data_IF_227866030157
#
_entry.id   IF_227866030157
#
_cell.length_a   1.000
_cell.length_b   1.000
_cell.length_c   1.000
_cell.angle_alpha   90.00
_cell.angle_beta   90.00
_cell.angle_gamma   90.00
#
_symmetry.space_group_name_H-M   'P 1'
#
loop_
_entity.id
_entity.type
_entity.pdbx_description
1 polymer ?
#
# COMPACT_ATOMS: atom_id res chain seq x y z
N UNK A 1 15.97 7.40 -2.60
CA UNK A 1 14.47 7.62 -2.99
C UNK A 1 13.33 6.81 -3.50
N UNK A 2 13.88 5.60 -4.43
CA UNK A 2 13.56 4.32 -4.54
C UNK A 2 12.96 3.49 -3.27
N UNK A 3 13.66 3.39 -2.58
CA UNK A 3 13.25 2.48 -1.21
C UNK A 3 12.26 2.81 -0.38
N UNK A 4 12.35 4.25 -0.11
CA UNK A 4 11.29 5.09 0.42
C UNK A 4 10.10 5.48 -0.25
N UNK A 5 9.87 5.39 -2.03
CA UNK A 5 9.05 5.25 -2.50
C UNK A 5 8.28 3.90 -2.74
N UNK A 6 9.11 3.00 -2.47
CA UNK A 6 8.86 1.29 -1.94
C UNK A 6 7.93 1.25 -0.92
N UNK A 7 8.32 1.66 -0.24
CA UNK A 7 7.35 1.88 1.83
C UNK A 7 5.88 2.51 1.26
N UNK A 8 5.99 3.53 0.44
CA UNK A 8 4.58 4.52 0.25
C UNK A 8 4.19 3.62 -0.46
N UNK A 9 4.41 2.77 -1.70
CA UNK A 9 3.75 1.77 -2.59
C UNK A 9 2.93 0.48 -1.54
N UNK A 10 3.51 0.16 -0.81
CA UNK A 10 3.27 -0.89 -0.19
C UNK A 10 1.58 -0.48 0.86
N UNK A 11 1.58 0.93 1.36
CA UNK A 11 0.79 1.66 2.28
C UNK A 11 0.15 1.74 1.12
N UNK A 12 0.17 2.56 -0.06
CA UNK A 12 -1.02 2.30 -1.19
C UNK A 12 -1.54 1.57 -1.62
N UNK A 13 -0.46 0.23 -1.82
CA UNK A 13 -0.93 -1.18 -2.27
C UNK A 13 -2.55 -1.81 -1.37
N UNK A 14 -1.97 -1.34 0.16
CA UNK A 14 -2.60 -1.87 1.44
C UNK A 14 -4.42 -1.03 1.25
N UNK A 15 -4.39 0.14 1.14
CA UNK A 15 -5.12 0.86 1.11
C UNK A 15 -5.99 0.60 -0.56
N UNK A 16 -5.46 0.31 -1.25
CA UNK A 16 -6.33 0.06 -2.48
C UNK A 16 -7.00 -1.31 -2.42
N UNK A 17 -6.47 -2.23 -1.98
CA UNK A 17 -6.44 -3.75 -1.92
C UNK A 17 -7.81 -3.50 -0.65
N UNK A 18 -7.91 -2.89 0.90
CA UNK A 18 -8.67 -2.37 1.32
C UNK A 18 -10.01 -1.72 0.81
N UNK A 19 -10.02 -0.68 -0.36
CA UNK A 19 -10.90 0.09 -0.81
C UNK A 19 -11.31 -1.40 -1.80
N UNK A 20 -11.16 -2.16 -2.70
CA UNK A 20 -11.57 -3.52 -3.16
C UNK A 20 -12.38 -4.09 -2.26
N UNK A 21 -12.14 -4.15 -0.94
CA UNK A 21 -12.72 -5.51 -0.35
C UNK A 21 -14.13 -4.74 0.20
N UNK A 22 -13.70 -3.07 0.51
CA UNK A 22 -14.91 -2.59 0.79
C UNK A 22 -16.10 -2.59 -0.31
N UNK A 23 -15.51 -2.40 -1.39
CA UNK A 23 -16.47 -2.32 -2.89
C UNK A 23 -17.49 -3.63 -2.98
N UNK A 24 -16.79 -4.89 -2.44
CA UNK A 24 -17.02 -6.21 -2.51
C UNK A 24 -18.13 -6.38 -1.84
N UNK A 25 -18.38 -6.16 0.18
CA UNK A 25 -18.03 -5.96 0.68
C UNK A 25 -19.96 -4.96 0.85
N UNK A 26 -19.77 -4.41 -0.16
CA UNK A 26 -20.81 -3.24 -0.72
C UNK A 26 -22.09 -3.56 -1.87
N UNK A 27 -21.46 -4.88 -2.63
CA UNK A 27 -22.01 -5.52 -3.84
C UNK A 27 -21.30 -4.29 -4.74
N UNK A 28 -20.62 -4.05 -4.96
CA UNK A 28 -20.20 -2.84 -5.46
C UNK A 28 -19.17 -3.38 -6.65
N UNK A 29 -19.12 -2.56 -8.00
CA UNK A 29 -17.52 -2.80 -8.95
C UNK A 29 -16.36 -3.37 -8.42
N UNK A 30 -15.47 -4.54 -8.36
CA UNK A 30 -14.25 -4.77 -7.43
C UNK A 30 -13.37 -5.32 -8.44
N UNK A 31 -12.23 -5.03 -7.85
CA UNK A 31 -11.18 -5.95 -8.79
C UNK A 31 -10.18 -6.20 -7.97
N UNK A 32 -10.41 -7.58 -7.67
CA UNK A 32 -9.30 -7.94 -6.67
C UNK A 32 -8.46 -9.05 -6.79
N UNK A 33 -7.02 -8.40 -7.32
CA UNK A 33 -6.04 -9.44 -8.00
C UNK A 33 -5.17 -8.77 -8.07
N UNK A 34 -3.82 -8.95 -8.78
CA UNK A 34 -2.33 -8.67 -8.72
C UNK A 34 -2.23 -7.25 -9.49
N UNK A 35 -1.82 -6.35 -8.96
CA UNK A 35 -1.54 -4.91 -9.35
C UNK A 35 -0.20 -4.92 -10.23
N UNK A 36 -0.38 -5.47 -11.32
CA UNK A 36 1.24 -5.59 -11.90
C UNK A 36 0.94 -4.86 -13.01
N UNK A 37 1.87 -3.40 -13.28
CA UNK A 37 1.19 -2.62 -14.15
C UNK A 37 0.26 -1.54 -13.86
N UNK A 38 -0.83 -1.44 -12.87
CA UNK A 38 -1.86 -0.98 -12.55
C UNK A 38 -1.93 -0.47 -11.22
N UNK A 39 -0.24 0.15 -10.91
CA UNK A 39 -0.37 1.31 -9.65
C UNK A 39 -0.53 2.67 -10.44
N UNK A 40 -1.09 3.05 -9.30
CA UNK A 40 -1.24 4.77 -9.81
C UNK A 40 0.16 5.23 -8.85
N UNK A 41 0.67 5.67 -9.91
CA UNK A 41 2.37 6.22 -9.13
C UNK A 41 2.15 7.73 -9.11
N UNK A 42 1.42 8.10 -9.50
CA UNK A 42 1.23 9.70 -8.81
C UNK A 42 0.58 9.62 -7.81
N UNK A 43 -0.55 9.15 -7.62
CA UNK A 43 -1.01 8.82 -6.41
C UNK A 43 0.22 8.27 -5.27
N UNK A 44 1.24 7.40 -5.56
CA UNK A 44 1.71 7.31 -4.99
C UNK A 44 2.92 7.95 -4.42
N UNK A 45 3.51 8.75 -5.00
CA UNK A 45 4.48 9.74 -5.24
C UNK A 45 3.90 11.05 -4.41
N UNK A 46 2.67 11.22 -4.54
CA UNK A 46 1.83 12.15 -3.73
C UNK A 46 1.82 12.27 -2.04
N UNK A 47 1.81 10.99 -1.85
CA UNK A 47 1.95 10.48 -0.51
C UNK A 47 2.94 10.27 0.69
N UNK A 48 4.31 10.94 -0.41
CA UNK A 48 5.90 10.86 -0.05
C UNK A 48 6.21 12.63 0.11
N UNK A 49 6.12 13.05 1.54
CA UNK A 49 6.47 13.94 1.86
C UNK A 49 7.69 14.71 1.17
N UNK A 50 6.83 16.12 0.75
CA UNK A 50 7.92 17.14 -0.24
C UNK A 50 9.24 17.20 -0.21
N UNK A 51 9.86 17.43 0.95
CA UNK A 51 10.97 17.28 1.93
C UNK A 51 12.05 16.30 1.65
N UNK A 52 11.50 15.10 1.53
CA UNK A 52 12.31 13.75 0.91
C UNK A 52 12.92 13.60 -0.56
N UNK A 53 12.11 14.48 -1.16
CA UNK A 53 12.59 14.40 -2.98
C UNK A 53 13.60 14.89 -2.72
N UNK A 54 14.12 16.28 -2.37
CA UNK A 54 15.07 17.23 -2.05
C UNK A 54 16.56 17.20 -1.01
N UNK A 55 16.53 16.04 0.02
CA UNK A 55 16.97 15.32 0.82
C UNK A 55 18.20 14.74 -0.16
N UNK A 56 19.68 14.86 0.59
CA UNK A 56 21.17 13.91 0.78
C UNK A 56 20.69 12.62 0.59
N UNK A 57 20.78 11.25 0.14
CA UNK A 57 20.99 10.67 0.68
C UNK A 57 21.14 9.88 1.96
N UNK A 58 22.46 10.55 2.30
CA UNK A 58 22.93 10.10 3.42
C UNK A 58 21.34 10.33 4.94
N UNK A 59 20.94 11.28 4.37
CA UNK A 59 19.78 12.15 5.11
C UNK A 59 18.33 11.48 5.40
N UNK A 60 18.18 10.91 3.93
CA UNK A 60 17.03 9.77 3.32
C UNK A 60 16.89 8.71 4.68
N UNK A 61 17.79 8.18 4.66
CA UNK A 61 17.99 6.45 5.54
C UNK A 61 17.64 7.12 6.58
N UNK A 62 17.72 7.45 8.02
CA UNK A 62 17.14 7.57 8.82
C UNK A 62 15.26 7.43 8.93
N UNK A 63 14.69 8.00 7.94
CA UNK A 63 13.33 8.78 7.50
C UNK A 63 12.66 6.69 6.74
N UNK A 64 13.75 6.46 5.83
CA UNK A 64 13.72 5.24 5.19
C UNK A 64 13.24 3.94 6.67
N UNK A 65 14.36 3.80 7.62
CA UNK A 65 14.35 2.93 8.34
C UNK A 65 13.18 2.92 9.55
N UNK A 66 12.73 4.52 9.66
CA UNK A 66 11.41 5.03 10.81
C UNK A 66 10.15 4.15 9.71
N UNK A 67 10.22 4.65 8.55
CA UNK A 67 8.92 4.06 7.61
C UNK A 67 8.97 2.41 8.10
N UNK A 68 9.55 1.38 8.02
CA UNK A 68 10.17 0.24 8.19
C UNK A 68 9.56 -0.36 9.54
N UNK A 69 9.52 0.22 10.22
CA UNK A 69 9.56 0.46 11.84
C UNK A 69 7.82 0.48 11.83
N UNK A 70 7.12 0.92 11.12
CA UNK A 70 5.45 1.53 10.68
C UNK A 70 5.17 0.20 10.15
N UNK A 71 3.84 0.08 11.00
CA UNK A 71 2.81 -0.98 9.78
C UNK A 71 2.42 -0.67 8.76
N UNK A 72 3.20 -0.94 7.15
CA UNK A 72 2.13 -0.74 5.88
C UNK A 72 0.44 -0.87 6.01
N UNK A 73 0.37 -1.58 7.16
CA UNK A 73 -1.42 -1.89 6.48
C UNK A 73 -1.51 -3.30 6.05
N UNK A 74 -1.03 -3.23 5.40
CA UNK A 74 -1.80 -4.41 3.85
C UNK A 74 -1.91 -5.66 4.63
N UNK A 75 -1.23 -6.08 5.84
CA UNK A 75 -1.79 -7.58 6.63
C UNK A 75 -3.33 -6.94 7.43
N UNK A 76 -3.77 -6.27 7.84
CA UNK A 76 -4.91 -5.25 7.95
C UNK A 76 -5.95 -5.51 6.93
N UNK A 77 -5.30 -4.84 5.74
CA UNK A 77 -6.30 -4.90 4.71
C UNK A 77 -6.61 -6.39 4.24
N UNK A 78 -5.55 -7.38 4.00
CA UNK A 78 -6.01 -9.12 4.22
C UNK A 78 -6.49 -9.55 4.76
N UNK A 79 -6.58 -8.81 6.05
CA UNK A 79 -7.77 -9.56 7.43
C UNK A 79 -9.01 -9.23 7.18
N UNK A 80 -9.58 -7.66 7.15
CA UNK A 80 -10.21 -7.46 6.10
C UNK A 80 -11.17 -8.62 4.73
N UNK A 81 -10.13 -8.14 4.47
CA UNK A 81 -10.83 -8.97 2.61
C UNK A 81 -11.38 -10.18 3.24
N UNK A 82 -10.35 -11.08 3.85
CA UNK A 82 -11.06 -12.35 4.31
C UNK A 82 -12.08 -12.72 5.39
N UNK A 83 -12.54 -11.54 6.30
CA UNK A 83 -13.42 -11.51 7.10
C UNK A 83 -14.83 -10.77 6.23
N UNK A 84 -15.36 -10.56 5.62
CA UNK A 84 -16.08 -9.97 4.31
C UNK A 84 -15.95 -11.09 3.32
N UNK A 85 -14.77 -12.08 3.22
CA UNK A 85 -15.26 -13.13 2.59
C UNK A 85 -14.92 -13.18 0.89
N UNK A 86 -13.81 -11.65 0.72
CA UNK A 86 -13.66 -11.43 -0.62
C UNK A 86 -12.47 -12.08 -1.08
N UNK A 87 -11.68 -12.71 -0.26
CA UNK A 87 -10.23 -13.70 -0.36
C UNK A 87 -10.26 -14.68 0.16
N UNK A 88 -9.98 -15.74 -0.15
CA UNK A 88 -9.92 -17.17 0.60
C UNK A 88 -8.54 -16.52 1.89
N UNK A 89 -9.10 -17.69 2.74
CA UNK A 89 -7.92 -17.34 3.82
C UNK A 89 -6.29 -17.96 3.46
N UNK A 90 -5.93 -18.37 2.35
CA UNK A 90 -4.74 -18.97 1.98
C UNK A 90 -4.30 -17.83 0.83
N UNK A 91 -4.97 -16.52 0.84
CA UNK A 91 -4.24 -15.77 0.24
C UNK A 91 -3.19 -15.06 0.69
N UNK A 92 -2.21 -14.22 -0.24
CA UNK A 92 -0.54 -14.04 -0.18
C UNK A 92 -0.70 -13.34 -0.50
N UNK A 93 0.40 -12.14 0.25
CA UNK A 93 1.08 -10.64 -0.71
C UNK A 93 2.10 -11.43 -1.78
#
# INVERSE_FOLDING_TARGET
MERVLKEYQLRWDAAHVRQQCEAFAKGQTHEISCLRGRRDWDAIEAMVPDELWGMPRKKVRPYYLALQEEDDGYKAALDYCREVGAIPKGWVR
#
